data_IF_991180501906
#
_entry.id   IF_991180501906
#
_cell.length_a   1.000
_cell.length_b   1.000
_cell.length_c   1.000
_cell.angle_alpha   90.00
_cell.angle_beta   90.00
_cell.angle_gamma   90.00
#
_symmetry.space_group_name_H-M   'P 1'
#
loop_
_entity.id
_entity.type
_entity.pdbx_description
1 polymer ?
#
# COMPACT_ATOMS: atom_id res chain seq x y z
N UNK A 1 -23.85 -39.99 11.78
CA UNK A 1 -23.02 -40.38 11.08
C UNK A 1 -22.02 -39.16 11.06
N UNK A 2 -20.65 -39.77 10.60
CA UNK A 2 -19.77 -38.01 10.66
C UNK A 2 -19.80 -37.62 8.80
N UNK A 3 -19.68 -36.76 8.34
CA UNK A 3 -19.66 -36.52 7.06
C UNK A 3 -18.44 -37.48 6.63
N UNK A 4 -17.74 -37.75 7.34
CA UNK A 4 -16.49 -38.59 7.24
C UNK A 4 -16.88 -39.84 6.66
N UNK A 5 -17.57 -40.33 8.01
CA UNK A 5 -17.75 -41.95 7.20
C UNK A 5 -18.74 -41.83 6.27
N UNK A 6 -19.24 -40.83 5.48
CA UNK A 6 -20.19 -40.88 3.96
C UNK A 6 -19.52 -40.52 3.28
N UNK A 7 -18.52 -39.41 3.33
CA UNK A 7 -17.88 -39.09 1.74
C UNK A 7 -16.04 -39.23 2.37
N UNK A 8 -15.59 -39.41 2.88
CA UNK A 8 -14.31 -39.46 2.92
C UNK A 8 -13.44 -38.38 4.12
N UNK A 9 -12.19 -38.07 3.63
CA UNK A 9 -11.66 -37.06 4.36
C UNK A 9 -12.21 -35.71 3.70
N UNK A 10 -12.39 -34.51 3.87
CA UNK A 10 -12.59 -33.34 2.87
C UNK A 10 -11.23 -32.84 2.26
N UNK A 11 -9.87 -33.20 3.03
CA UNK A 11 -8.62 -33.19 2.36
C UNK A 11 -8.39 -33.47 1.21
N UNK A 12 -9.01 -34.86 1.11
CA UNK A 12 -8.90 -35.41 -0.49
C UNK A 12 -9.93 -35.64 -1.34
N UNK A 13 -10.99 -34.72 -1.35
CA UNK A 13 -11.88 -34.53 -1.88
C UNK A 13 -10.79 -34.10 -3.83
N UNK A 14 -11.20 -34.69 -4.49
CA UNK A 14 -11.12 -34.04 -6.06
C UNK A 14 -11.96 -32.90 -6.91
N UNK A 15 -11.10 -31.90 -6.74
CA UNK A 15 -11.75 -30.74 -7.20
C UNK A 15 -11.51 -30.52 -8.49
N UNK A 16 -10.89 -30.99 -9.41
CA UNK A 16 -10.27 -30.59 -10.59
C UNK A 16 -10.73 -30.39 -11.54
N UNK A 17 -12.80 -30.57 -11.25
CA UNK A 17 -13.39 -29.74 -12.33
C UNK A 17 -14.16 -28.65 -11.40
N UNK A 18 -14.19 -27.97 -10.14
CA UNK A 18 -14.88 -27.05 -9.70
C UNK A 18 -14.21 -25.46 -9.99
N UNK A 19 -15.19 -24.96 -10.81
CA UNK A 19 -14.75 -23.44 -11.31
C UNK A 19 -15.25 -22.82 -10.67
N UNK A 20 -16.58 -22.93 -9.75
CA UNK A 20 -16.91 -22.06 -8.90
C UNK A 20 -16.77 -22.86 -7.07
N UNK A 21 -16.60 -21.96 -6.21
CA UNK A 21 -16.39 -22.01 -4.99
C UNK A 21 -17.65 -21.21 -4.22
N UNK A 22 -18.01 -19.71 -4.40
CA UNK A 22 -18.89 -18.83 -3.93
C UNK A 22 -19.57 -19.64 -2.90
N UNK A 23 -19.90 -18.92 -2.03
CA UNK A 23 -20.60 -19.21 -1.00
C UNK A 23 -19.96 -20.48 -0.16
N UNK A 24 -18.98 -21.37 -0.29
CA UNK A 24 -19.03 -22.85 -0.01
C UNK A 24 -19.06 -23.28 1.39
N UNK A 25 -18.48 -22.21 2.39
CA UNK A 25 -18.40 -22.22 3.69
C UNK A 25 -18.91 -21.16 4.09
N UNK A 26 -19.83 -20.22 3.41
CA UNK A 26 -20.41 -19.05 4.43
C UNK A 26 -21.61 -19.53 5.52
N UNK A 27 -20.97 -18.61 6.37
CA UNK A 27 -21.68 -18.78 7.90
C UNK A 27 -21.31 -20.09 8.44
N UNK A 28 -20.55 -20.44 8.11
CA UNK A 28 -20.09 -22.13 8.35
C UNK A 28 -18.99 -21.34 9.59
N UNK A 29 -19.90 -21.00 11.05
CA UNK A 29 -18.74 -20.47 12.17
C UNK A 29 -18.04 -21.17 12.79
N UNK A 30 -18.26 -22.83 12.78
CA UNK A 30 -17.10 -23.74 13.16
C UNK A 30 -16.56 -24.61 12.10
N UNK A 31 -16.45 -23.93 10.88
CA UNK A 31 -15.71 -24.77 10.27
C UNK A 31 -14.26 -24.65 10.41
N UNK A 32 -13.58 -25.69 10.35
CA UNK A 32 -11.92 -25.46 10.46
C UNK A 32 -11.56 -26.65 10.24
N UNK A 33 -11.71 -27.61 9.41
CA UNK A 33 -11.36 -28.71 9.19
C UNK A 33 -10.25 -28.53 7.72
N UNK A 34 -9.30 -29.42 8.15
CA UNK A 34 -8.29 -28.87 6.64
C UNK A 34 -8.95 -29.33 5.67
N UNK A 35 -7.93 -28.46 4.75
CA UNK A 35 -8.38 -28.21 3.19
C UNK A 35 -7.43 -27.80 2.56
N UNK A 36 -6.02 -28.05 3.30
CA UNK A 36 -4.79 -27.32 2.69
C UNK A 36 -4.56 -27.85 1.56
N UNK A 37 -4.72 -29.46 1.01
CA UNK A 37 -3.99 -30.13 -0.42
C UNK A 37 -5.21 -29.91 -1.35
N UNK A 38 -6.42 -28.76 -1.50
CA UNK A 38 -7.40 -28.69 -2.28
C UNK A 38 -6.45 -27.94 -3.55
N UNK A 39 -6.54 -29.20 -4.66
CA UNK A 39 -6.59 -28.34 -5.82
C UNK A 39 -7.58 -27.51 -6.86
N UNK A 40 -7.07 -26.41 -5.92
CA UNK A 40 -8.34 -24.88 -6.42
C UNK A 40 -7.82 -23.93 -7.93
N UNK A 41 -6.52 -24.72 -9.02
CA UNK A 41 -6.49 -23.76 -9.96
C UNK A 41 -7.18 -23.82 -11.17
N UNK A 42 -8.49 -24.53 -11.19
CA UNK A 42 -9.20 -24.19 -11.75
C UNK A 42 -10.87 -23.45 -11.31
N UNK A 43 -10.51 -22.96 -10.18
CA UNK A 43 -11.38 -22.10 -9.29
C UNK A 43 -11.29 -20.46 -10.56
N UNK A 44 -12.36 -19.99 -10.18
CA UNK A 44 -12.50 -18.51 -11.20
C UNK A 44 -13.43 -18.11 -10.50
N UNK A 45 -14.14 -18.50 -9.38
CA UNK A 45 -14.79 -17.35 -8.21
C UNK A 45 -14.89 -18.38 -7.08
N UNK A 46 -14.45 -17.52 -6.17
CA UNK A 46 -14.34 -17.46 -4.54
C UNK A 46 -15.09 -16.66 -3.92
N UNK A 47 -15.97 -15.74 -4.57
CA UNK A 47 -16.89 -14.51 -3.82
C UNK A 47 -17.43 -15.39 -2.58
N UNK A 48 -17.35 -14.97 -1.37
CA UNK A 48 -17.90 -15.20 0.21
C UNK A 48 -17.49 -16.48 0.70
N UNK A 49 -17.02 -17.42 0.33
CA UNK A 49 -16.37 -18.59 0.38
C UNK A 49 -16.10 -18.62 1.76
N UNK A 50 -15.81 -18.19 2.47
CA UNK A 50 -15.48 -18.10 4.41
C UNK A 50 -16.19 -17.04 4.36
N UNK A 51 -17.23 -15.93 4.18
CA UNK A 51 -17.56 -15.18 4.88
C UNK A 51 -18.30 -15.79 6.10
N UNK A 52 -18.30 -15.52 7.29
CA UNK A 52 -18.78 -15.37 8.40
C UNK A 52 -18.26 -16.81 9.07
N UNK A 53 -17.34 -17.43 8.57
CA UNK A 53 -16.74 -18.24 8.74
C UNK A 53 -15.80 -18.25 10.30
N UNK A 54 -15.79 -18.09 11.38
CA UNK A 54 -15.42 -17.37 12.55
C UNK A 54 -14.39 -18.01 12.44
N UNK A 55 -14.46 -19.58 12.70
CA UNK A 55 -13.51 -20.59 13.37
C UNK A 55 -11.98 -20.65 12.40
N UNK A 56 -12.07 -20.64 11.12
CA UNK A 56 -11.86 -20.79 9.76
C UNK A 56 -10.06 -19.75 9.58
N UNK A 57 -9.17 -20.94 9.95
CA UNK A 57 -7.97 -20.63 10.50
C UNK A 57 -6.77 -21.63 9.74
N UNK A 58 -7.41 -22.38 8.78
CA UNK A 58 -6.58 -23.43 8.29
C UNK A 58 -5.15 -22.72 6.93
N UNK A 59 -4.40 -23.33 7.08
CA UNK A 59 -3.01 -23.04 6.32
C UNK A 59 -3.51 -23.10 4.61
N UNK A 60 -3.65 -22.52 3.85
CA UNK A 60 -4.06 -22.16 2.66
C UNK A 60 -2.98 -21.40 1.82
N UNK A 61 -1.84 -21.52 1.67
CA UNK A 61 -0.79 -20.85 1.73
C UNK A 61 -0.36 -21.30 0.06
N UNK A 62 -0.91 -22.71 0.11
CA UNK A 62 -0.34 -23.18 -1.25
C UNK A 62 -1.27 -23.54 -2.14
N UNK A 63 -2.56 -23.06 -1.82
CA UNK A 63 -3.70 -22.87 -3.00
C UNK A 63 -3.40 -22.08 -4.68
N UNK A 64 -2.75 -22.55 -5.60
CA UNK A 64 -3.16 -21.90 -6.53
C UNK A 64 -4.54 -21.14 -7.04
N UNK A 65 -4.44 -19.89 -6.13
CA UNK A 65 -5.29 -19.02 -6.83
C UNK A 65 -5.07 -18.05 -8.23
N UNK A 66 -4.06 -18.37 -9.26
CA UNK A 66 -4.12 -17.66 -10.47
C UNK A 66 -5.15 -17.18 -11.50
N UNK A 67 -6.15 -18.24 -11.54
CA UNK A 67 -6.96 -18.58 -12.20
C UNK A 67 -8.32 -17.59 -11.68
N UNK A 68 -8.46 -17.14 -10.19
CA UNK A 68 -9.24 -16.56 -9.94
C UNK A 68 -9.75 -15.16 -10.39
N UNK A 69 -11.20 -14.84 -10.56
CA UNK A 69 -11.13 -13.43 -10.84
C UNK A 69 -11.96 -12.45 -10.23
N UNK A 70 -12.69 -13.10 -9.22
CA UNK A 70 -13.69 -12.91 -8.50
C UNK A 70 -13.36 -13.31 -7.04
N UNK A 71 -12.88 -12.05 -5.87
CA UNK A 71 -12.63 -12.29 -4.51
C UNK A 71 -13.52 -11.64 -3.99
N UNK A 72 -14.98 -11.33 -4.05
CA UNK A 72 -15.80 -10.28 -3.11
C UNK A 72 -16.33 -11.32 -2.26
N UNK A 73 -15.76 -10.23 -0.96
CA UNK A 73 -16.00 -10.77 0.70
C UNK A 73 -15.81 -12.10 0.84
N UNK A 74 -14.68 -12.89 0.16
CA UNK A 74 -14.06 -14.24 0.59
C UNK A 74 -13.76 -14.24 2.17
N UNK A 75 -12.92 -13.37 2.53
CA UNK A 75 -12.81 -13.91 4.16
C UNK A 75 -13.75 -12.39 4.79
N UNK A 76 -14.90 -11.91 4.51
CA UNK A 76 -15.89 -11.16 5.22
C UNK A 76 -16.09 -11.76 6.59
N UNK A 77 -15.97 -11.25 7.31
CA UNK A 77 -16.28 -11.71 8.74
C UNK A 77 -15.75 -13.13 9.27
N UNK A 78 -14.30 -13.12 8.64
CA UNK A 78 -14.06 -14.58 9.20
C UNK A 78 -13.09 -14.30 10.43
N UNK A 79 -13.28 -14.02 11.45
CA UNK A 79 -13.21 -13.83 12.67
C UNK A 79 -11.54 -14.23 12.97
N UNK A 80 -11.28 -15.35 12.99
CA UNK A 80 -10.19 -16.01 13.50
C UNK A 80 -8.94 -15.98 12.14
N UNK A 81 -9.32 -15.60 11.20
CA UNK A 81 -8.71 -16.32 9.79
C UNK A 81 -7.41 -14.74 10.11
N UNK A 82 -5.96 -15.47 9.98
CA UNK A 82 -4.60 -15.07 10.36
C UNK A 82 -3.89 -15.81 9.10
N UNK A 83 -4.19 -16.70 8.19
CA UNK A 83 -3.43 -17.40 7.71
C UNK A 83 -2.41 -16.42 6.45
N UNK A 84 -1.06 -17.10 6.44
CA UNK A 84 -0.44 -16.41 5.41
C UNK A 84 -0.84 -17.09 3.63
N UNK A 85 -1.23 -15.72 2.84
CA UNK A 85 -1.64 -15.83 1.54
C UNK A 85 -0.52 -14.85 1.28
N UNK A 86 0.92 -14.32 1.47
CA UNK A 86 1.12 -13.09 0.75
C UNK A 86 1.87 -14.07 -0.24
N UNK A 87 2.04 -15.09 -0.81
CA UNK A 87 2.37 -15.75 -1.84
C UNK A 87 1.27 -16.08 -3.14
N UNK A 88 -0.20 -15.51 -2.75
CA UNK A 88 -1.23 -15.95 -3.87
C UNK A 88 -0.52 -14.92 -4.85
N UNK A 89 -1.16 -15.71 -6.21
CA UNK A 89 -0.76 -15.06 -7.36
C UNK A 89 -2.53 -14.08 -7.78
N UNK A 90 -2.42 -13.36 -7.47
CA UNK A 90 -3.79 -12.67 -7.09
C UNK A 90 -4.17 -11.82 -8.43
N UNK A 91 -3.38 -11.36 -9.46
CA UNK A 91 -3.01 -10.68 -10.99
C UNK A 91 -4.26 -10.53 -11.82
N UNK A 92 -4.90 -11.79 -11.60
CA UNK A 92 -6.34 -12.09 -12.33
C UNK A 92 -7.38 -11.13 -11.78
N UNK A 93 -7.37 -10.83 -10.42
CA UNK A 93 -8.36 -10.87 -9.58
C UNK A 93 -9.16 -9.56 -9.92
N UNK A 94 -10.32 -8.86 -10.56
CA UNK A 94 -10.70 -7.62 -10.50
C UNK A 94 -11.62 -7.06 -9.50
N UNK A 95 -12.45 -7.76 -8.93
CA UNK A 95 -13.03 -7.43 -7.20
C UNK A 95 -12.56 -8.12 -6.13
N UNK A 96 -12.21 -6.83 -5.32
CA UNK A 96 -11.75 -7.41 -3.88
C UNK A 96 -12.44 -6.71 -3.03
N UNK A 97 -13.88 -6.20 -3.49
CA UNK A 97 -14.46 -5.66 -2.07
C UNK A 97 -14.93 -6.43 -1.35
N UNK A 98 -14.91 -5.86 -0.18
CA UNK A 98 -15.50 -6.31 1.49
C UNK A 98 -14.24 -7.37 1.57
N UNK A 99 -12.95 -8.14 1.06
CA UNK A 99 -12.47 -9.06 1.11
C UNK A 99 -12.20 -9.72 2.53
N UNK A 100 -11.62 -8.95 3.27
CA UNK A 100 -11.30 -8.69 4.57
C UNK A 100 -12.06 -7.65 5.91
N UNK A 101 -13.34 -7.53 5.11
CA UNK A 101 -14.23 -6.70 5.78
C UNK A 101 -14.30 -7.46 7.25
N UNK A 102 -15.04 -7.13 8.59
CA UNK A 102 -14.19 -7.47 9.66
C UNK A 102 -13.85 -8.75 10.05
N UNK A 103 -12.71 -9.17 9.36
CA UNK A 103 -11.91 -10.30 9.59
C UNK A 103 -10.60 -9.86 10.85
N UNK A 104 -11.10 -9.82 11.82
CA UNK A 104 -10.47 -8.80 12.90
C UNK A 104 -9.33 -9.45 13.56
N UNK A 105 -8.81 -10.51 13.25
CA UNK A 105 -7.46 -11.05 13.43
C UNK A 105 -6.13 -10.77 12.35
N UNK A 106 -6.99 -10.85 11.13
CA UNK A 106 -6.13 -11.03 10.00
C UNK A 106 -4.95 -9.60 10.21
N UNK A 107 -3.66 -9.51 10.10
CA UNK A 107 -2.69 -9.31 9.95
C UNK A 107 -1.31 -9.88 9.54
N UNK A 108 -1.30 -10.30 7.60
CA UNK A 108 -0.57 -10.69 6.84
C UNK A 108 0.16 -9.60 6.35
N UNK A 109 1.42 -9.64 5.52
CA UNK A 109 2.26 -8.96 4.68
C UNK A 109 1.55 -9.40 3.38
N UNK A 110 0.85 -8.19 2.47
CA UNK A 110 0.10 -8.13 1.10
C UNK A 110 0.99 -7.40 0.15
N UNK A 111 2.22 -6.87 0.58
CA UNK A 111 3.24 -5.88 0.16
C UNK A 111 3.60 -6.34 -1.43
N UNK A 112 3.55 -7.96 -1.49
CA UNK A 112 3.85 -8.50 -3.16
C UNK A 112 2.63 -8.82 -3.90
N UNK A 113 1.36 -8.41 -3.67
CA UNK A 113 0.29 -8.79 -4.35
C UNK A 113 0.47 -7.98 -5.55
N UNK A 114 0.02 -8.37 -6.60
CA UNK A 114 -0.19 -7.31 -8.22
C UNK A 114 -1.82 -7.48 -7.87
N UNK A 115 -2.51 -6.29 -7.80
CA UNK A 115 -3.57 -5.91 -7.62
C UNK A 115 -3.72 -4.79 -8.82
N UNK A 116 -2.99 -4.73 -9.87
CA UNK A 116 -3.37 -3.90 -11.22
C UNK A 116 -4.26 -4.08 -11.98
N UNK A 117 -5.30 -5.50 -11.73
CA UNK A 117 -6.26 -5.34 -12.60
C UNK A 117 -7.42 -5.43 -11.74
N UNK A 118 -7.58 -5.21 -10.04
CA UNK A 118 -8.40 -4.27 -9.59
C UNK A 118 -9.31 -3.51 -9.79
N UNK A 119 -10.74 -3.75 -10.17
CA UNK A 119 -11.22 -1.97 -10.51
C UNK A 119 -12.27 -1.50 -9.06
N UNK A 120 -12.28 -2.79 -8.09
CA UNK A 120 -12.80 -2.43 -6.85
C UNK A 120 -12.94 -3.09 -5.64
N UNK A 121 -12.17 -1.90 -4.29
CA UNK A 121 -11.95 -2.20 -3.04
C UNK A 121 -12.53 -1.81 -2.26
N UNK A 122 -14.13 -1.64 -2.50
CA UNK A 122 -14.80 -1.25 -1.52
C UNK A 122 -14.87 -1.64 -0.30
N UNK A 123 -14.18 -1.02 0.92
CA UNK A 123 -14.34 -1.99 2.34
C UNK A 123 -13.58 -2.91 2.40
N UNK A 124 -12.72 -2.77 1.80
CA UNK A 124 -11.71 -4.18 1.80
C UNK A 124 -11.43 -4.32 3.26
N UNK A 125 -10.29 -3.43 3.98
CA UNK A 125 -10.49 -3.76 5.35
C UNK A 125 -11.48 -3.21 6.21
N UNK A 126 -12.31 -2.95 6.19
CA UNK A 126 -13.63 -2.06 7.53
C UNK A 126 -13.19 -2.63 8.22
N UNK A 127 -12.84 -2.28 9.44
CA UNK A 127 -13.19 -3.19 10.82
C UNK A 127 -12.26 -4.29 10.54
N UNK A 128 -11.01 -4.23 10.06
CA UNK A 128 -10.32 -5.42 10.17
C UNK A 128 -9.09 -5.11 11.38
N UNK A 129 -9.49 -5.37 12.52
CA UNK A 129 -8.93 -4.29 14.11
C UNK A 129 -7.27 -4.15 14.21
N UNK A 130 -7.10 -5.67 13.77
CA UNK A 130 -5.28 -6.07 13.96
C UNK A 130 -4.84 -5.63 12.59
N UNK A 131 -5.62 -5.18 11.57
CA UNK A 131 -4.66 -5.31 10.19
C UNK A 131 -3.60 -3.48 10.09
N UNK A 132 -2.49 -4.13 10.49
CA UNK A 132 -1.32 -3.02 10.03
C UNK A 132 -0.31 -3.63 8.97
N UNK A 133 -0.83 -3.99 7.91
CA UNK A 133 0.16 -3.87 6.43
C UNK A 133 -0.14 -2.78 5.72
N UNK A 134 1.37 -2.60 5.19
CA UNK A 134 2.19 -1.53 4.50
C UNK A 134 1.54 -2.41 3.29
N UNK A 135 0.79 -1.70 2.10
CA UNK A 135 -0.07 -1.93 0.76
C UNK A 135 0.49 -0.79 -0.06
N UNK A 136 1.40 0.19 0.05
CA UNK A 136 2.09 1.49 -0.79
C UNK A 136 2.61 0.75 -2.08
N UNK A 137 3.03 -0.01 -2.01
CA UNK A 137 3.57 -0.58 -3.24
C UNK A 137 2.46 -1.03 -4.50
N UNK A 138 0.93 -1.10 -3.98
CA UNK A 138 0.44 -1.58 -4.61
C UNK A 138 -0.25 -0.67 -5.97
N UNK A 139 -0.20 -1.12 -7.28
CA UNK A 139 -0.76 -0.33 -8.60
C UNK A 139 -2.10 -0.26 -8.38
N UNK A 140 -2.66 0.75 -8.07
CA UNK A 140 -4.01 1.13 -7.82
C UNK A 140 -4.57 2.37 -9.28
N UNK A 141 -3.87 1.65 -9.99
CA UNK A 141 -4.52 2.71 -11.36
C UNK A 141 -5.41 2.13 -11.43
N UNK A 142 -5.71 1.14 -11.73
CA UNK A 142 -7.50 0.43 -12.05
C UNK A 142 -8.47 0.53 -11.62
N UNK A 143 -8.38 1.18 -10.15
CA UNK A 143 -8.90 1.14 -9.05
C UNK A 143 -10.07 2.04 -9.21
N UNK A 144 -11.26 1.88 -9.49
CA UNK A 144 -12.13 3.01 -9.61
C UNK A 144 -13.28 3.22 -8.22
N UNK A 145 -12.82 2.46 -7.31
CA UNK A 145 -14.21 2.56 -5.87
C UNK A 145 -13.06 1.92 -4.88
N UNK A 146 -12.74 2.72 -3.78
CA UNK A 146 -11.96 2.62 -2.45
C UNK A 146 -13.01 2.98 -1.51
N UNK A 147 -14.30 3.04 -1.44
CA UNK A 147 -15.16 3.80 -0.54
C UNK A 147 -14.87 3.33 0.68
N UNK A 148 -14.84 3.99 1.78
CA UNK A 148 -14.30 3.34 3.31
C UNK A 148 -13.58 1.89 3.52
N UNK A 149 -12.36 1.88 2.36
CA UNK A 149 -11.35 0.71 1.78
C UNK A 149 -10.57 0.46 3.75
N UNK A 150 -9.96 1.26 4.52
CA UNK A 150 -10.15 0.98 6.16
C UNK A 150 -10.21 1.79 6.80
N UNK A 151 -11.67 1.80 6.88
CA UNK A 151 -12.54 2.23 7.88
C UNK A 151 -12.90 1.26 8.93
N UNK A 152 -12.35 2.06 10.47
CA UNK A 152 -12.36 0.96 11.50
C UNK A 152 -10.98 0.02 11.38
N UNK A 153 -10.01 0.37 10.53
CA UNK A 153 -8.90 -0.46 10.59
C UNK A 153 -8.13 -0.10 11.65
N UNK A 154 -7.96 -0.18 13.36
CA UNK A 154 -7.78 0.77 14.02
C UNK A 154 -6.21 0.11 14.62
N UNK A 155 -5.55 -0.70 14.05
CA UNK A 155 -4.20 -0.86 14.06
C UNK A 155 -3.22 -0.31 13.10
N UNK A 156 -3.90 0.10 12.25
CA UNK A 156 -2.90 0.74 10.96
C UNK A 156 -2.33 1.73 11.62
N UNK A 157 -1.34 2.01 11.41
CA UNK A 157 0.23 3.02 12.13
C UNK A 157 -0.17 3.46 10.95
N UNK A 158 0.13 5.59 11.80
CA UNK A 158 0.17 6.28 11.00
C UNK A 158 1.25 6.85 10.24
N UNK A 159 2.39 5.75 10.34
CA UNK A 159 3.31 5.57 8.99
C UNK A 159 2.86 4.48 8.19
N UNK A 160 2.20 3.64 8.20
CA UNK A 160 1.50 2.58 7.07
C UNK A 160 0.38 4.08 6.39
N UNK A 161 -0.18 4.63 7.32
CA UNK A 161 -1.03 5.55 6.53
C UNK A 161 -0.44 6.72 5.54
N UNK A 162 0.43 6.93 6.35
CA UNK A 162 1.38 7.81 5.47
C UNK A 162 1.68 7.13 4.08
N UNK A 163 2.74 5.92 4.07
CA UNK A 163 3.32 5.56 2.84
C UNK A 163 1.91 5.31 2.14
N UNK A 164 0.65 4.92 2.40
CA UNK A 164 -0.44 4.53 1.56
C UNK A 164 -0.92 5.34 1.05
N UNK A 165 -0.94 6.68 1.62
CA UNK A 165 -1.21 8.11 0.84
C UNK A 165 -0.79 8.53 -0.09
N UNK A 166 0.44 8.20 0.37
CA UNK A 166 1.55 8.65 -1.10
C UNK A 166 0.86 8.22 -2.36
N UNK A 167 0.94 6.96 -2.15
CA UNK A 167 1.33 6.08 -3.22
C UNK A 167 -0.38 6.32 -3.94
N UNK A 168 -1.46 6.48 -3.10
CA UNK A 168 -2.56 6.28 -3.68
C UNK A 168 -3.86 7.36 -4.09
N UNK A 169 -2.99 8.87 -3.36
CA UNK A 169 -3.77 10.15 -3.38
C UNK A 169 -3.76 10.52 -5.25
N UNK A 170 -3.10 9.62 -6.19
CA UNK A 170 -2.95 10.36 -7.24
C UNK A 170 -4.48 9.85 -8.23
N UNK A 171 -4.58 8.51 -7.41
CA UNK A 171 -5.99 7.68 -7.92
C UNK A 171 -7.43 8.87 -7.45
N UNK A 172 -8.45 9.61 -8.12
CA UNK A 172 -9.70 9.95 -8.07
C UNK A 172 -10.54 9.22 -7.04
N UNK A 173 -10.14 8.02 -7.02
CA UNK A 173 -11.28 7.03 -6.13
C UNK A 173 -10.60 6.65 -4.41
N UNK A 174 -9.37 7.62 -4.21
CA UNK A 174 -9.14 7.13 -2.73
C UNK A 174 -9.88 8.35 -2.41
N UNK A 175 -10.38 7.78 -1.26
CA UNK A 175 -11.28 8.46 -0.44
C UNK A 175 -10.65 9.29 1.01
N UNK A 176 -9.13 9.40 1.33
CA UNK A 176 -8.33 10.01 2.50
C UNK A 176 -7.72 11.08 2.29
N UNK A 177 -8.01 11.74 2.76
CA UNK A 177 -7.00 12.69 2.90
C UNK A 177 -6.14 12.69 4.38
N UNK A 178 -4.38 11.84 4.23
CA UNK A 178 -3.66 11.07 5.52
C UNK A 178 -2.28 11.93 5.50
N UNK A 179 -2.30 13.02 4.79
CA UNK A 179 -1.19 14.19 5.12
C UNK A 179 -0.22 14.56 6.05
N UNK A 180 -1.06 14.69 6.39
CA UNK A 180 -1.18 15.48 7.90
C UNK A 180 -0.21 13.95 9.42
N UNK A 181 -0.44 13.06 8.78
CA UNK A 181 0.28 12.25 9.74
C UNK A 181 1.19 11.74 8.79
N UNK A 182 2.17 12.27 8.51
CA UNK A 182 3.49 11.87 7.45
C UNK A 182 4.43 12.72 8.35
N UNK A 183 3.69 14.19 8.60
CA UNK A 183 4.77 15.16 9.12
C UNK A 183 4.59 14.49 11.10
N UNK A 184 3.49 13.64 11.06
CA UNK A 184 3.64 13.15 12.77
C UNK A 184 4.06 11.90 13.11
N UNK A 185 4.27 11.08 12.03
CA UNK A 185 5.12 9.70 11.29
C UNK A 185 6.54 10.47 11.86
N UNK A 186 7.24 11.37 11.31
CA UNK A 186 8.82 11.46 11.19
C UNK A 186 8.91 10.95 9.73
N UNK A 187 8.47 11.36 8.97
CA UNK A 187 9.02 10.86 7.21
C UNK A 187 7.91 12.51 7.06
N UNK A 188 9.38 13.15 5.91
CA UNK A 188 9.30 13.85 4.59
C UNK A 188 8.39 13.11 3.30
N UNK A 189 7.28 13.63 2.73
CA UNK A 189 7.03 13.14 1.69
C UNK A 189 7.82 13.77 0.30
N UNK A 190 8.53 12.95 -0.59
CA UNK A 190 9.11 13.32 -1.60
C UNK A 190 8.41 12.57 -2.90
N UNK A 191 7.20 13.17 -3.61
CA UNK A 191 6.94 12.88 -4.54
C UNK A 191 7.37 12.70 -6.33
N UNK A 192 8.60 12.70 -5.90
CA UNK A 192 9.70 13.39 -7.19
C UNK A 192 10.55 11.84 -7.61
N UNK A 193 10.55 10.91 -8.17
CA UNK A 193 11.16 9.56 -8.07
C UNK A 193 12.64 9.88 -8.03
N UNK A 194 12.69 11.10 -9.16
CA UNK A 194 14.24 11.29 -9.35
C UNK A 194 14.80 12.23 -8.38
N UNK A 195 13.95 12.84 -7.35
CA UNK A 195 14.53 13.30 -6.35
C UNK A 195 14.83 12.48 -5.54
N UNK A 196 14.21 11.35 -4.89
CA UNK A 196 14.08 10.78 -3.86
C UNK A 196 15.50 9.64 -4.44
N UNK A 197 15.35 9.05 -5.45
CA UNK A 197 16.45 8.74 -6.00
C UNK A 197 17.80 9.34 -5.68
N UNK A 198 17.88 10.61 -5.87
CA UNK A 198 19.11 11.24 -5.36
C UNK A 198 19.28 11.56 -3.86
N UNK A 199 18.13 11.55 -3.12
CA UNK A 199 18.50 11.23 -1.89
C UNK A 199 19.50 9.81 -1.71
N UNK A 200 18.82 8.64 -2.19
CA UNK A 200 19.19 7.20 -2.00
C UNK A 200 20.66 7.43 -2.30
N UNK A 201 20.92 7.92 -3.08
CA UNK A 201 22.24 7.84 -3.93
C UNK A 201 23.34 8.66 -3.06
N UNK A 202 22.93 9.73 -2.35
CA UNK A 202 23.73 10.45 -0.75
C UNK A 202 23.47 9.90 -0.12
N UNK A 203 22.67 8.59 0.36
CA UNK A 203 22.23 7.88 1.54
C UNK A 203 21.41 8.65 2.67
N UNK A 204 20.88 8.43 2.53
CA UNK A 204 19.74 9.59 3.11
C UNK A 204 18.42 8.90 3.39
N UNK A 205 18.51 7.89 2.36
CA UNK A 205 17.40 6.97 2.01
C UNK A 205 17.76 5.69 1.89
N UNK A 206 16.77 4.59 1.87
CA UNK A 206 17.35 3.71 1.27
C UNK A 206 16.47 2.76 0.21
N UNK A 207 15.09 3.24 -0.27
CA UNK A 207 14.22 2.73 -0.46
C UNK A 207 13.30 3.91 -1.40
N UNK A 208 12.72 3.36 -2.85
CA UNK A 208 12.12 4.58 -3.72
C UNK A 208 10.77 4.37 -3.17
N UNK A 209 9.82 5.07 -2.37
CA UNK A 209 8.67 5.20 -1.59
C UNK A 209 8.15 6.31 -1.34
N UNK A 210 8.41 7.55 -2.33
CA UNK A 210 7.87 8.63 -1.73
C UNK A 210 7.86 9.52 -0.68
N UNK A 211 8.65 8.58 0.21
CA UNK A 211 9.18 9.11 2.13
C UNK A 211 10.27 8.97 2.19
N UNK A 212 11.12 9.96 3.18
CA UNK A 212 12.16 10.13 3.63
C UNK A 212 12.46 9.90 5.04
N UNK A 213 13.07 9.18 6.02
CA UNK A 213 13.10 9.85 7.43
C UNK A 213 13.27 11.29 7.39
N UNK A 214 12.28 11.92 8.33
CA UNK A 214 12.80 13.36 8.28
C UNK A 214 14.26 13.75 9.40
N UNK A 215 14.39 12.60 10.18
CA UNK A 215 15.78 12.79 10.89
C UNK A 215 16.50 12.77 10.60
N UNK A 216 16.66 12.06 9.20
CA UNK A 216 17.89 11.82 8.13
C UNK A 216 18.42 12.99 7.27
N UNK A 217 17.65 14.03 6.86
CA UNK A 217 17.68 14.94 6.00
C UNK A 217 17.50 16.27 6.99
N UNK A 218 17.18 16.78 8.28
CA UNK A 218 16.65 17.92 8.75
C UNK A 218 18.10 18.37 9.17
N UNK A 219 19.01 17.43 9.12
CA UNK A 219 20.69 18.03 9.50
C UNK A 219 21.81 18.78 8.78
N UNK A 220 20.95 18.18 6.94
CA UNK A 220 21.84 18.35 6.14
C UNK A 220 22.08 19.85 5.80
N UNK A 221 23.32 20.13 5.53
CA UNK A 221 23.76 21.54 5.38
C UNK A 221 23.82 21.72 4.31
N UNK A 222 24.29 21.11 3.20
CA UNK A 222 24.82 20.93 1.78
C UNK A 222 23.92 19.79 0.93
N UNK A 223 23.18 20.21 -0.13
CA UNK A 223 22.38 19.33 -0.93
C UNK A 223 22.89 19.80 -2.57
N UNK A 224 23.48 18.58 -3.18
CA UNK A 224 23.95 18.38 -4.07
C UNK A 224 23.33 17.39 -5.35
N UNK A 225 21.97 18.17 -5.68
CA UNK A 225 21.14 17.33 -6.60
C UNK A 225 21.28 18.05 -8.53
N UNK A 226 22.42 18.13 -8.72
CA UNK A 226 22.42 18.63 -9.74
C UNK A 226 22.50 17.91 -11.33
N UNK A 227 21.41 17.89 -12.44
CA UNK A 227 21.39 16.80 -13.77
C UNK A 227 20.62 15.92 -13.16
N UNK A 228 19.95 16.06 -12.34
CA UNK A 228 19.36 14.52 -12.21
C UNK A 228 17.99 14.56 -12.51
N UNK A 229 17.59 15.43 -13.06
CA UNK A 229 16.42 15.49 -14.25
C UNK A 229 15.07 15.31 -12.97
N UNK A 230 14.91 16.28 -12.11
CA UNK A 230 13.98 16.67 -10.92
C UNK A 230 13.11 17.58 -11.97
N UNK A 231 11.52 17.49 -11.55
CA UNK A 231 10.84 18.39 -11.75
C UNK A 231 10.37 18.74 -10.52
N UNK A 232 10.50 18.24 -9.42
CA UNK A 232 9.61 18.44 -8.24
C UNK A 232 10.67 18.64 -6.69
N UNK A 233 10.91 19.68 -6.64
CA UNK A 233 11.67 19.64 -4.74
C UNK A 233 10.31 19.36 -3.54
N UNK A 234 9.18 19.07 -3.68
CA UNK A 234 8.45 18.69 -2.58
C UNK A 234 9.30 18.09 -1.42
N UNK A 235 9.09 18.42 -0.15
CA UNK A 235 10.11 17.51 0.73
C UNK A 235 11.20 18.56 0.91
N UNK A 236 11.53 19.36 0.33
CA UNK A 236 13.18 20.36 0.35
C UNK A 236 12.92 21.25 2.12
N UNK A 237 11.55 21.25 1.72
CA UNK A 237 10.86 22.55 3.13
C UNK A 237 11.79 21.27 4.70
N UNK A 238 11.70 20.66 4.43
CA UNK A 238 12.20 19.56 6.00
C UNK A 238 13.57 19.91 6.22
N UNK A 239 14.58 19.89 5.02
CA UNK A 239 15.85 20.24 5.03
C UNK A 239 16.20 21.67 5.78
N UNK A 240 15.99 21.62 7.28
CA UNK A 240 16.04 23.04 8.16
C UNK A 240 17.33 23.59 8.28
N UNK A 241 18.17 22.56 7.92
CA UNK A 241 19.68 23.28 8.69
C UNK A 241 20.02 23.58 6.89
N UNK A 242 19.27 23.46 5.73
CA UNK A 242 20.39 23.65 4.57
C UNK A 242 20.61 24.94 4.48
N UNK A 243 22.22 25.36 4.45
CA UNK A 243 22.79 26.47 3.97
C UNK A 243 22.96 26.55 2.63
N UNK A 244 23.89 25.33 1.58
CA UNK A 244 23.92 25.37 0.07
C UNK A 244 23.12 24.60 -0.46
N UNK A 245 22.34 24.97 -1.72
CA UNK A 245 21.38 24.06 -2.08
C UNK A 245 21.60 24.37 -3.82
N UNK A 246 22.31 22.76 -4.54
CA UNK A 246 22.54 23.03 -6.02
C UNK A 246 22.24 22.29 -6.97
N UNK A 247 21.23 22.88 -7.51
CA UNK A 247 20.08 22.36 -7.76
C UNK A 247 19.87 22.35 -9.87
N UNK A 248 21.20 23.13 -9.96
CA UNK A 248 21.13 23.23 -11.68
C UNK A 248 20.97 22.38 -12.72
N UNK A 249 20.61 22.80 -14.15
CA UNK A 249 20.46 21.62 -14.95
C UNK A 249 19.09 20.76 -14.53
N UNK A 250 18.24 21.01 -14.04
CA UNK A 250 16.89 19.85 -13.67
C UNK A 250 16.00 20.91 -14.14
N UNK A 251 14.59 19.68 -14.16
CA UNK A 251 13.59 20.21 -14.69
C UNK A 251 12.40 21.35 -14.24
N UNK A 252 12.99 21.65 -13.12
CA UNK A 252 12.28 22.41 -12.37
C UNK A 252 10.98 23.56 -12.51
N UNK A 253 9.85 23.85 -12.37
CA UNK A 253 8.65 25.05 -12.87
C UNK A 253 8.87 25.97 -11.72
N UNK A 254 8.77 25.36 -10.58
CA UNK A 254 8.37 26.40 -9.39
C UNK A 254 9.29 25.95 -8.59
N UNK A 255 9.84 26.56 -7.34
CA UNK A 255 10.93 26.25 -6.69
C UNK A 255 10.36 26.55 -5.22
N UNK A 256 9.53 26.47 -3.48
CA UNK A 256 9.65 27.15 -2.58
C UNK A 256 10.85 26.48 -2.06
N UNK A 257 11.28 27.71 -1.66
CA UNK A 257 12.56 27.54 -0.41
C UNK A 257 11.85 28.28 0.57
N UNK A 258 10.98 28.53 1.23
CA UNK A 258 10.70 29.80 2.46
C UNK A 258 11.03 29.20 3.48
N UNK A 259 10.88 27.70 3.80
CA UNK A 259 11.24 27.27 5.20
C UNK A 259 13.03 27.32 4.74
N UNK A 260 13.19 27.51 4.23
CA UNK A 260 15.22 26.92 4.32
C UNK A 260 15.86 28.22 4.56
N UNK A 261 14.98 28.85 5.28
CA UNK A 261 15.78 30.47 6.32
C UNK A 261 17.21 30.19 6.67
N UNK A 262 17.60 29.03 6.50
CA UNK A 262 19.36 29.12 6.59
C UNK A 262 20.26 29.37 5.87
N UNK A 263 19.29 29.05 4.14
CA UNK A 263 20.27 29.40 2.81
C UNK A 263 21.18 30.23 2.86
N UNK A 264 21.78 29.72 2.36
CA UNK A 264 23.28 31.79 2.20
C UNK A 264 23.40 31.06 0.61
N UNK A 265 23.46 29.95 -0.24
CA UNK A 265 23.73 29.66 -1.65
C UNK A 265 22.81 28.85 -2.04
N UNK A 266 22.18 29.50 -3.41
CA UNK A 266 21.49 28.58 -4.05
C UNK A 266 22.03 28.62 -5.82
N UNK A 267 22.11 27.54 -6.51
CA UNK A 267 22.37 27.17 -7.86
C UNK A 267 20.97 26.33 -7.82
N UNK A 268 20.32 26.66 -9.15
CA UNK A 268 19.07 26.79 -9.83
C UNK A 268 19.23 27.55 -11.46
N UNK A 269 20.38 27.24 -11.79
CA UNK A 269 20.38 27.82 -13.25
C UNK A 269 20.11 26.17 -14.32
N UNK A 270 19.81 26.43 -15.55
CA UNK A 270 19.38 25.77 -16.73
C UNK A 270 18.06 24.83 -15.87
N UNK A 271 16.98 25.58 -15.45
CA UNK A 271 16.22 25.13 -14.66
C UNK A 271 14.84 25.92 -15.60
N UNK A 272 13.43 25.97 -15.32
CA UNK A 272 12.47 26.08 -16.94
C UNK A 272 11.62 27.51 -15.44
N UNK A 273 12.29 27.62 -13.96
CA UNK A 273 11.69 28.68 -13.35
C UNK A 273 11.52 29.51 -13.97
N UNK A 274 9.97 30.52 -13.87
CA UNK A 274 9.66 31.76 -14.30
C UNK A 274 9.66 32.64 -13.27
N UNK A 275 9.73 32.48 -12.23
CA UNK A 275 10.15 32.97 -11.28
C UNK A 275 10.63 32.60 -9.85
N UNK A 276 10.89 33.37 -8.71
CA UNK A 276 11.27 32.45 -7.43
C UNK A 276 11.25 33.39 -6.59
N UNK A 277 10.70 33.46 -5.35
CA UNK A 277 10.35 33.92 -4.10
C UNK A 277 11.83 33.99 -3.47
N UNK A 278 12.90 34.59 -2.76
CA UNK A 278 13.67 34.55 -2.14
C UNK A 278 13.80 35.52 -0.74
N UNK A 279 12.00 35.49 -0.46
CA UNK A 279 11.62 36.60 0.32
C UNK A 279 12.36 36.32 1.87
N UNK A 280 11.95 35.31 1.98
CA UNK A 280 12.47 34.37 3.32
C UNK A 280 13.79 34.07 3.63
N UNK A 281 14.81 34.22 2.47
CA UNK A 281 16.02 33.44 2.83
C UNK A 281 17.02 34.71 2.76
N UNK A 282 17.02 35.70 4.11
CA UNK A 282 17.56 36.27 4.00
C UNK A 282 19.32 36.47 4.33
N UNK A 283 19.78 34.75 4.29
CA UNK A 283 20.88 34.87 4.32
C UNK A 283 21.49 34.65 2.89
N UNK A 284 20.84 34.61 1.74
CA UNK A 284 21.36 34.40 0.94
C UNK A 284 22.50 35.61 0.16
N UNK A 285 23.42 35.28 -0.54
CA UNK A 285 24.61 36.43 -1.09
C UNK A 285 24.81 36.37 -2.76
#
# INVERSE_FOLDING_TARGET
>A
ASAVAAYGDINTWDLSLITDMSDLFKQKTTFNDDISNWDVSNVINMSEMFESADAFNINISAWDVSSVTDMYAMFHGANSFNGDISTWDVSSVTDMSYFFRYASNFNQDLSNWDVSSVTNMTRMFVDAASFNGDVSTWDVSSVTNMTDMFEGAEALSDANKCFIHGSFQSNDAWPYDWSDLCELAGYTYVPDDNFEQALIDLGYDDTLENYVVTDSISGVTELDVRNDSISDLTGIEDFIALTNLLIDGNQLTSLDISSNTALMYLGCSENQLTSLDVSNNTQLF
#
